data_IF_685946149072
#
_entry.id   IF_685946149072
#
_cell.length_a   1.000
_cell.length_b   1.000
_cell.length_c   1.000
_cell.angle_alpha   90.00
_cell.angle_beta   90.00
_cell.angle_gamma   90.00
#
_symmetry.space_group_name_H-M   'P 1'
#
loop_
_entity.id
_entity.type
_entity.pdbx_description
1 polymer ?
#
# COMPACT_ATOMS: atom_id res chain seq x y z
N UNK A 1 -26.52 -38.64 23.69
CA UNK A 1 -25.98 -38.17 24.43
C UNK A 1 -24.78 -37.88 23.61
N UNK A 2 -24.29 -36.62 23.72
CA UNK A 2 -22.84 -36.23 23.22
C UNK A 2 -21.66 -36.85 23.71
N UNK A 3 -20.91 -37.96 23.65
CA UNK A 3 -19.96 -38.23 24.37
C UNK A 3 -19.01 -37.31 24.98
N UNK A 4 -18.73 -37.38 25.83
CA UNK A 4 -17.64 -36.39 26.92
C UNK A 4 -15.92 -36.68 26.01
N UNK A 5 -15.53 -37.48 25.58
CA UNK A 5 -14.78 -37.66 24.28
C UNK A 5 -14.60 -36.77 23.66
N UNK A 6 -15.60 -37.12 22.23
CA UNK A 6 -15.92 -36.39 21.65
C UNK A 6 -16.10 -34.66 21.81
N UNK A 7 -16.79 -34.37 22.30
CA UNK A 7 -16.69 -32.71 22.97
C UNK A 7 -15.29 -32.38 23.30
N UNK A 8 -14.87 -33.23 24.47
CA UNK A 8 -13.01 -32.55 24.70
C UNK A 8 -12.27 -32.55 23.34
N UNK A 9 -12.46 -33.64 22.33
CA UNK A 9 -11.86 -33.34 21.14
C UNK A 9 -11.97 -32.17 20.42
N UNK A 10 -13.28 -31.75 20.00
CA UNK A 10 -13.57 -30.88 19.17
C UNK A 10 -13.05 -29.68 19.87
N UNK A 11 -13.07 -29.46 20.95
CA UNK A 11 -12.60 -28.04 21.72
C UNK A 11 -11.13 -28.29 21.92
N UNK A 12 -10.19 -29.16 21.81
CA UNK A 12 -8.72 -29.19 21.81
C UNK A 12 -8.39 -28.65 20.55
N UNK A 13 -8.87 -29.11 19.56
CA UNK A 13 -8.81 -28.93 17.90
C UNK A 13 -9.00 -27.74 17.61
N UNK A 14 -10.09 -27.22 18.05
CA UNK A 14 -10.80 -25.72 17.74
C UNK A 14 -9.94 -24.80 18.24
N UNK A 15 -9.45 -24.91 19.52
CA UNK A 15 -8.82 -23.98 20.31
C UNK A 15 -7.11 -24.04 19.84
N UNK A 16 -6.76 -25.15 18.96
CA UNK A 16 -5.45 -25.01 18.82
C UNK A 16 -5.35 -24.44 17.16
N UNK A 17 -6.43 -24.43 16.57
CA UNK A 17 -6.55 -23.48 15.46
C UNK A 17 -6.86 -22.32 15.78
N UNK A 18 -7.79 -22.25 16.32
CA UNK A 18 -7.85 -20.28 16.44
C UNK A 18 -6.68 -19.91 17.23
N UNK A 19 -5.97 -20.39 18.33
CA UNK A 19 -4.48 -19.95 18.79
C UNK A 19 -3.86 -19.79 17.64
N UNK A 20 -3.20 -20.79 16.76
CA UNK A 20 -2.58 -20.35 15.82
C UNK A 20 -2.91 -19.07 14.81
N UNK A 21 -4.38 -19.07 14.32
CA UNK A 21 -4.28 -18.45 13.37
C UNK A 21 -4.68 -16.60 14.27
N UNK A 22 -5.05 -16.56 15.73
CA UNK A 22 -4.35 -15.22 16.08
C UNK A 22 -3.04 -15.09 15.83
N UNK A 23 -1.92 -15.95 16.53
CA UNK A 23 -0.47 -15.86 16.17
C UNK A 23 -0.19 -15.10 15.63
N UNK A 24 -0.58 -15.36 14.09
CA UNK A 24 -0.71 -15.43 12.58
C UNK A 24 -0.78 -13.84 12.80
N UNK A 25 -2.31 -13.63 12.68
CA UNK A 25 -2.60 -12.25 12.64
C UNK A 25 -2.03 -11.21 13.38
N UNK A 26 -1.62 -11.81 14.27
CA UNK A 26 -0.88 -10.38 15.46
C UNK A 26 0.34 -10.84 15.07
N UNK A 27 1.12 -11.32 13.93
CA UNK A 27 2.34 -11.42 13.59
C UNK A 27 2.10 -10.30 12.31
N UNK A 28 0.99 -10.39 11.65
CA UNK A 28 0.97 -9.53 10.56
C UNK A 28 0.77 -8.20 10.88
N UNK A 29 0.21 -8.07 11.53
CA UNK A 29 -0.23 -6.68 12.47
C UNK A 29 1.23 -5.67 12.67
N UNK A 30 2.39 -6.70 12.82
CA UNK A 30 3.54 -5.88 13.59
C UNK A 30 4.40 -5.88 12.19
N UNK A 31 4.25 -6.65 11.33
CA UNK A 31 5.13 -6.79 10.34
C UNK A 31 5.17 -6.39 9.20
N UNK A 32 3.47 -5.67 8.50
CA UNK A 32 3.32 -5.04 7.58
C UNK A 32 2.98 -3.83 8.11
N UNK A 33 3.51 -2.76 7.43
CA UNK A 33 3.72 -1.17 7.57
C UNK A 33 2.18 -1.17 7.62
N UNK A 34 1.21 -0.39 8.23
CA UNK A 34 -0.11 -0.34 8.57
C UNK A 34 -0.23 1.24 8.82
N UNK A 35 0.82 2.05 9.07
CA UNK A 35 1.15 3.28 9.60
C UNK A 35 0.74 4.59 8.58
N UNK A 36 0.04 5.52 8.79
CA UNK A 36 -0.05 6.47 8.34
C UNK A 36 0.96 7.22 7.90
N UNK A 37 1.16 7.67 6.45
CA UNK A 37 2.72 8.31 5.40
C UNK A 37 1.75 9.63 5.82
N UNK A 38 3.12 10.68 5.77
CA UNK A 38 3.47 11.78 5.40
C UNK A 38 3.69 11.69 3.99
N UNK A 39 3.09 12.58 2.98
CA UNK A 39 3.15 12.88 1.94
C UNK A 39 3.55 14.52 2.06
N UNK A 40 4.92 14.55 1.71
CA UNK A 40 4.99 16.14 1.68
C UNK A 40 5.24 16.57 -0.02
N UNK A 41 4.87 17.89 -0.45
CA UNK A 41 4.03 18.27 -1.91
C UNK A 41 5.01 19.55 -1.94
N UNK A 42 5.75 19.59 -3.48
CA UNK A 42 6.96 20.46 -3.26
C UNK A 42 7.82 21.06 -2.61
N UNK A 43 8.08 20.44 -1.25
CA UNK A 43 8.67 20.94 -0.08
C UNK A 43 8.20 22.28 0.63
N UNK A 44 6.70 21.90 0.28
CA UNK A 44 5.42 23.61 0.81
C UNK A 44 5.00 22.63 2.10
N UNK A 45 5.38 22.93 3.65
CA UNK A 45 5.17 21.99 4.67
C UNK A 45 3.51 22.56 4.90
N UNK A 46 3.08 23.49 4.11
CA UNK A 46 1.29 23.71 4.00
C UNK A 46 0.51 22.52 3.46
N UNK A 47 1.61 22.22 3.00
CA UNK A 47 0.81 21.12 1.97
C UNK A 47 0.64 19.80 1.95
N UNK A 48 1.40 19.54 3.45
CA UNK A 48 1.42 18.05 3.86
C UNK A 48 0.53 17.05 3.95
N UNK A 49 0.44 16.18 3.47
CA UNK A 49 -0.94 15.29 3.89
C UNK A 49 -0.77 13.78 5.19
N UNK A 50 -1.21 13.56 5.61
CA UNK A 50 -1.30 12.13 6.21
C UNK A 50 -2.14 11.40 5.51
N UNK A 51 -1.76 10.40 5.09
CA UNK A 51 -2.50 8.91 4.43
C UNK A 51 -2.28 7.95 4.57
N UNK A 52 -3.35 6.71 4.66
CA UNK A 52 -3.20 5.51 5.37
C UNK A 52 -1.90 4.74 4.04
N UNK A 53 -1.17 3.87 4.68
CA UNK A 53 -0.20 3.65 3.80
C UNK A 53 -1.09 2.26 3.06
N UNK A 54 -0.06 1.86 1.62
CA UNK A 54 -0.36 0.73 0.98
C UNK A 54 -2.04 1.08 -0.26
N UNK A 55 -2.34 2.54 -0.35
CA UNK A 55 -2.94 3.04 -1.17
C UNK A 55 -2.07 2.88 -2.83
N UNK A 56 -2.92 3.65 -3.65
CA UNK A 56 -2.04 4.12 -4.72
C UNK A 56 -2.02 5.74 -5.01
N UNK A 57 -0.64 6.11 -5.31
CA UNK A 57 -0.77 8.04 -5.38
C UNK A 57 -1.76 8.44 -5.63
N UNK A 58 -2.08 8.46 -6.96
CA UNK A 58 -3.33 9.46 -7.48
C UNK A 58 -4.55 9.41 -7.00
N UNK A 59 -5.43 8.25 -6.62
CA UNK A 59 -6.64 8.66 -6.08
C UNK A 59 -6.20 9.06 -4.09
N UNK A 60 -5.37 8.93 -3.95
CA UNK A 60 -5.07 9.48 -2.85
C UNK A 60 -4.78 11.46 -2.60
N UNK A 61 -4.29 11.48 -3.91
CA UNK A 61 -3.51 12.74 -3.80
C UNK A 61 -4.71 14.07 -4.15
N UNK A 62 -6.10 12.69 -5.05
CA UNK A 62 -7.11 13.44 -5.88
C UNK A 62 -7.84 13.57 -4.49
N UNK A 63 -7.68 13.01 -3.81
CA UNK A 63 -8.71 12.98 -2.53
C UNK A 63 -8.40 13.90 -1.37
N UNK A 64 -7.21 14.54 -1.94
CA UNK A 64 -6.76 16.18 -1.26
C UNK A 64 -6.53 17.02 -1.68
N UNK A 65 -7.15 16.99 -3.08
CA UNK A 65 -7.31 17.96 -3.97
C UNK A 65 -6.82 18.77 -4.72
N UNK A 66 -5.75 17.40 -4.73
CA UNK A 66 -4.16 17.57 -5.74
C UNK A 66 -4.79 16.63 -6.97
N UNK A 67 -4.74 17.24 -7.72
CA UNK A 67 -4.95 16.42 -9.21
C UNK A 67 -4.24 16.36 -10.52
N UNK A 68 -3.72 14.88 -10.52
CA UNK A 68 -2.72 14.52 -11.70
C UNK A 68 -3.25 14.36 -13.01
N UNK A 69 -3.07 14.94 -14.45
CA UNK A 69 -4.09 14.35 -15.36
C UNK A 69 -3.93 12.45 -15.35
N UNK A 70 -4.97 12.32 -15.35
CA UNK A 70 -5.03 10.52 -15.64
C UNK A 70 -6.03 10.10 -16.69
N UNK A 71 -5.51 9.55 -17.76
CA UNK A 71 -7.05 8.90 -18.71
C UNK A 71 -7.14 7.68 -18.20
N UNK A 72 -5.81 6.89 -16.85
CA UNK A 72 -6.48 5.31 -17.15
C UNK A 72 -6.51 4.67 -15.55
N UNK A 73 -6.78 6.07 -14.91
CA UNK A 73 -7.50 5.99 -13.54
C UNK A 73 -6.71 4.74 -12.58
N UNK A 74 -5.33 5.41 -12.72
CA UNK A 74 -4.08 4.68 -11.82
C UNK A 74 -4.33 3.13 -12.47
N UNK A 75 -3.69 2.81 -13.83
CA UNK A 75 -3.81 1.67 -14.05
C UNK A 75 -2.52 1.33 -14.86
N UNK A 76 -1.70 2.80 -14.58
CA UNK A 76 0.08 3.01 -15.58
C UNK A 76 0.14 2.57 -16.72
N UNK A 77 -0.66 2.63 -17.90
CA UNK A 77 -0.62 2.89 -19.21
C UNK A 77 -0.76 3.77 -19.61
N UNK A 78 -1.07 5.05 -19.36
CA UNK A 78 -1.33 6.04 -20.03
C UNK A 78 -0.68 7.44 -19.80
N UNK A 79 0.22 6.89 -19.17
CA UNK A 79 1.90 7.65 -18.64
C UNK A 79 1.46 8.98 -18.59
N UNK A 80 0.10 9.85 -18.11
CA UNK A 80 0.15 11.27 -18.09
C UNK A 80 -0.28 11.83 -16.72
N UNK A 81 -0.12 10.80 -15.85
CA UNK A 81 -0.02 11.26 -14.01
C UNK A 81 1.83 11.20 -13.93
N UNK A 82 2.24 12.04 -14.84
CA UNK A 82 3.80 12.25 -14.18
C UNK A 82 4.42 12.78 -12.86
N UNK A 83 4.93 12.56 -12.49
CA UNK A 83 5.10 13.48 -11.02
C UNK A 83 6.74 13.41 -10.90
N UNK A 84 7.40 13.67 -9.73
CA UNK A 84 8.60 13.40 -9.46
C UNK A 84 8.56 13.22 -8.02
N UNK A 85 9.09 11.67 -7.96
CA UNK A 85 9.00 11.00 -6.25
C UNK A 85 10.80 11.08 -5.57
N UNK A 86 10.74 11.97 -4.91
CA UNK A 86 12.31 12.53 -4.41
C UNK A 86 12.29 11.00 -3.56
N UNK A 87 11.51 9.97 -2.72
CA UNK A 87 12.36 9.26 -1.63
C UNK A 87 10.56 8.45 -1.62
N UNK A 88 10.75 7.21 -1.21
CA UNK A 88 9.82 6.34 -1.12
C UNK A 88 9.07 5.49 -2.30
N UNK A 89 9.67 5.86 -3.63
CA UNK A 89 8.97 5.50 -4.95
C UNK A 89 9.20 4.18 -5.05
N UNK A 90 10.04 3.62 -5.00
CA UNK A 90 10.47 2.43 -5.07
C UNK A 90 11.55 2.34 -6.51
N UNK A 91 11.59 0.88 -7.11
CA UNK A 91 12.16 1.17 -8.29
C UNK A 91 11.00 1.54 -9.22
N UNK A 92 11.51 1.94 -10.83
CA UNK A 92 10.68 1.94 -11.77
C UNK A 92 9.71 0.68 -12.01
N UNK A 93 8.69 0.29 -12.24
CA UNK A 93 8.22 -0.75 -12.89
C UNK A 93 8.28 -0.85 -14.66
N UNK A 94 8.41 -1.93 -14.58
CA UNK A 94 8.01 -2.10 -16.06
C UNK A 94 7.12 -1.68 -17.14
N UNK A 95 5.73 -1.37 -16.43
CA UNK A 95 4.66 -0.76 -17.26
C UNK A 95 5.21 0.61 -17.46
N UNK A 96 6.29 1.48 -16.50
CA UNK A 96 6.36 2.77 -16.69
C UNK A 96 7.63 2.99 -17.62
N UNK A 97 8.92 1.89 -17.10
CA UNK A 97 9.91 1.87 -18.36
C UNK A 97 9.77 2.39 -19.65
N UNK A 98 8.92 2.06 -20.51
CA UNK A 98 8.56 2.49 -21.76
C UNK A 98 8.11 3.82 -21.85
N UNK A 99 7.45 4.38 -21.07
CA UNK A 99 7.26 6.01 -21.23
C UNK A 99 8.46 6.94 -20.86
N UNK A 100 9.33 6.43 -20.05
CA UNK A 100 10.32 7.73 -20.04
C UNK A 100 11.79 7.55 -20.37
N UNK A 101 12.22 8.70 -20.68
CA UNK A 101 13.91 8.25 -21.29
C UNK A 101 14.22 7.91 -20.02
N UNK A 102 16.47 7.35 -20.39
CA UNK A 102 17.11 7.14 -18.91
C UNK A 102 17.58 8.15 -18.18
N UNK A 103 17.06 9.24 -18.58
CA UNK A 103 17.33 10.89 -18.14
C UNK A 103 16.06 10.93 -17.20
N UNK A 104 15.04 10.92 -17.33
CA UNK A 104 14.15 11.32 -16.26
C UNK A 104 13.85 10.03 -15.68
N UNK A 105 14.26 8.96 -15.94
CA UNK A 105 13.96 7.94 -14.70
C UNK A 105 15.43 8.17 -14.46
N UNK A 106 16.75 8.63 -14.35
CA UNK A 106 17.91 9.27 -13.16
C UNK A 106 17.01 10.06 -12.59
N UNK A 107 16.23 11.06 -12.91
CA UNK A 107 16.12 12.14 -12.31
C UNK A 107 14.55 12.02 -11.41
N UNK A 108 14.33 10.70 -11.17
CA UNK A 108 13.25 9.97 -10.14
C UNK A 108 11.78 10.96 -10.50
N UNK A 109 11.67 10.53 -11.94
CA UNK A 109 10.54 10.42 -12.54
C UNK A 109 9.16 9.22 -12.60
N UNK A 110 8.35 9.71 -12.14
CA UNK A 110 7.39 8.31 -11.93
C UNK A 110 5.69 8.91 -12.68
#
# INVERSE_FOLDING_TARGET
MLDTTVILGVVMFTVTILSLTLIILYARKLLVSTGDVTIEINDDPSKTITVPAGGKLLPTLASKGVFLASACGGGGTCAQCRCRVTDGGGTILSTEEGHFTRAEIHDKWR
#
